data_IF_088492960609
#
_entry.id   IF_088492960609
#
_cell.length_a   1.000
_cell.length_b   1.000
_cell.length_c   1.000
_cell.angle_alpha   90.00
_cell.angle_beta   90.00
_cell.angle_gamma   90.00
#
_symmetry.space_group_name_H-M   'P 1'
#
loop_
_entity.id
_entity.type
_entity.pdbx_description
1 polymer ?
#
# COMPACT_ATOMS: atom_id res chain seq x y z
N UNK A 1 14.30 6.26 31.88
CA UNK A 1 12.90 5.63 30.64
C UNK A 1 14.04 5.63 29.26
N UNK A 2 13.79 4.63 28.23
CA UNK A 2 14.73 4.14 27.73
C UNK A 2 14.81 4.97 26.24
N UNK A 3 16.49 5.26 26.09
CA UNK A 3 16.64 6.20 24.92
C UNK A 3 16.95 5.21 23.89
N UNK A 4 17.11 3.80 24.44
CA UNK A 4 17.50 3.24 23.57
C UNK A 4 16.41 2.65 22.37
N UNK A 5 15.25 1.99 23.04
CA UNK A 5 13.99 1.33 22.30
C UNK A 5 13.54 2.45 21.18
N UNK A 6 13.27 3.66 21.88
CA UNK A 6 13.03 4.86 20.43
C UNK A 6 14.28 5.17 19.07
N UNK A 7 15.69 4.94 19.59
CA UNK A 7 16.83 4.72 18.87
C UNK A 7 16.79 3.44 17.93
N UNK A 8 16.32 2.41 18.23
CA UNK A 8 16.29 1.02 17.98
C UNK A 8 14.67 1.46 16.66
N UNK A 9 13.31 1.41 16.78
CA UNK A 9 12.51 1.85 16.26
C UNK A 9 12.93 2.50 15.02
N UNK A 10 13.90 4.29 15.47
CA UNK A 10 13.95 4.82 14.15
C UNK A 10 14.78 4.51 13.49
N UNK A 11 15.93 3.80 13.80
CA UNK A 11 16.80 2.89 12.90
C UNK A 11 16.01 1.76 11.45
N UNK A 12 15.24 1.21 12.44
CA UNK A 12 14.81 0.09 12.30
C UNK A 12 13.71 0.46 10.87
N UNK A 13 13.29 1.56 11.21
CA UNK A 13 11.56 2.34 10.24
C UNK A 13 12.52 2.96 8.78
N UNK A 14 13.84 3.39 9.20
CA UNK A 14 15.12 4.25 7.97
C UNK A 14 15.13 2.83 7.48
N UNK A 15 15.68 1.61 7.76
CA UNK A 15 16.45 0.58 7.07
C UNK A 15 14.84 0.05 6.09
N UNK A 16 13.41 0.43 6.83
CA UNK A 16 12.21 -0.38 6.09
C UNK A 16 12.19 0.33 5.24
N UNK A 17 11.97 1.75 5.65
CA UNK A 17 12.14 2.75 4.01
C UNK A 17 12.94 2.53 3.11
N UNK A 18 14.57 2.30 3.18
CA UNK A 18 15.21 2.60 2.22
C UNK A 18 15.22 1.18 1.61
N UNK A 19 14.88 -0.33 2.14
CA UNK A 19 14.83 -1.71 1.49
C UNK A 19 13.83 -1.86 0.84
N UNK A 20 12.28 -0.83 1.09
CA UNK A 20 11.26 -0.90 0.59
C UNK A 20 11.38 -0.22 -0.95
N UNK A 21 11.82 0.56 -0.37
CA UNK A 21 11.90 2.24 -2.00
C UNK A 21 13.05 1.52 -3.00
N UNK A 22 13.93 0.57 -2.62
CA UNK A 22 14.78 -0.15 -3.67
C UNK A 22 14.23 -1.30 -4.47
N UNK A 23 13.19 -2.05 -4.07
CA UNK A 23 12.45 -3.07 -4.61
C UNK A 23 11.63 -2.21 -5.69
N UNK A 24 10.95 -0.93 -4.67
CA UNK A 24 10.04 -0.21 -6.04
C UNK A 24 10.41 -0.13 -6.65
N UNK A 25 11.46 0.19 -7.28
CA UNK A 25 12.53 0.68 -8.49
C UNK A 25 12.88 -0.43 -8.97
N UNK A 26 13.84 -1.76 -8.64
CA UNK A 26 13.40 -2.75 -9.26
C UNK A 26 12.52 -3.35 -10.28
N UNK A 27 11.29 -3.11 -9.51
CA UNK A 27 9.70 -3.43 -10.19
C UNK A 27 9.21 -2.80 -11.06
N UNK A 28 9.23 -1.35 -10.85
CA UNK A 28 9.28 -0.20 -11.49
C UNK A 28 10.61 -0.36 -13.12
N UNK A 29 11.12 -0.89 -12.75
CA UNK A 29 12.17 -1.14 -13.96
C UNK A 29 11.92 -2.08 -14.74
N UNK A 30 10.90 -3.11 -13.95
CA UNK A 30 10.28 -4.50 -15.20
C UNK A 30 8.98 -4.09 -15.95
N UNK A 31 8.69 -2.09 -15.81
CA UNK A 31 7.40 -1.64 -16.28
C UNK A 31 6.40 -2.55 -16.95
N UNK A 32 6.33 -3.64 -15.23
CA UNK A 32 5.21 -4.33 -15.70
C UNK A 32 3.89 -3.95 -13.76
N UNK A 33 2.90 -4.12 -13.64
CA UNK A 33 2.44 -4.05 -12.57
C UNK A 33 2.15 -5.37 -12.10
N UNK A 34 2.26 -6.55 -12.82
CA UNK A 34 2.44 -8.25 -12.19
C UNK A 34 3.38 -8.24 -11.30
N UNK A 35 4.89 -7.85 -11.54
CA UNK A 35 6.13 -8.27 -11.03
C UNK A 35 5.86 -7.15 -9.48
N UNK A 36 5.29 -6.45 -9.46
CA UNK A 36 4.57 -5.75 -8.23
C UNK A 36 3.65 -6.77 -7.27
N UNK A 37 2.81 -6.96 -8.22
CA UNK A 37 1.85 -7.91 -7.45
C UNK A 37 2.50 -9.78 -6.81
N UNK A 38 3.72 -10.07 -7.97
CA UNK A 38 4.22 -11.40 -7.50
C UNK A 38 5.28 -10.71 -6.42
N UNK A 39 5.42 -9.92 -6.17
CA UNK A 39 6.26 -9.44 -4.49
C UNK A 39 5.53 -9.91 -3.68
N UNK A 40 4.07 -9.41 -3.63
CA UNK A 40 3.31 -9.68 -2.37
C UNK A 40 2.91 -10.69 -2.32
N UNK A 41 3.20 -11.97 -2.73
CA UNK A 41 2.97 -13.02 -2.86
C UNK A 41 4.10 -14.00 -1.52
N UNK A 42 4.95 -12.77 -1.33
CA UNK A 42 6.03 -13.26 -0.30
C UNK A 42 5.26 -13.07 1.59
N UNK A 43 4.04 -11.73 1.00
CA UNK A 43 3.12 -11.66 2.07
C UNK A 43 1.56 -11.70 2.01
N UNK A 44 1.53 -12.90 1.72
CA UNK A 44 0.30 -13.80 1.90
C UNK A 44 -0.64 -13.81 0.43
N UNK A 45 -0.31 -13.00 -0.62
CA UNK A 45 -1.18 -12.86 -1.87
C UNK A 45 -0.34 -14.24 -2.17
N UNK A 46 -2.05 -15.25 -3.01
CA UNK A 46 -1.77 -16.04 -3.87
C UNK A 46 -1.25 -15.87 -5.71
N UNK A 47 -1.13 -16.68 -6.16
CA UNK A 47 -1.14 -16.48 -7.90
C UNK A 47 -2.86 -16.13 -8.43
N UNK A 48 -3.51 -16.59 -8.21
CA UNK A 48 -4.94 -16.75 -8.11
C UNK A 48 -5.18 -14.87 -7.61
N UNK A 49 -4.86 -14.47 -6.26
CA UNK A 49 -4.53 -12.91 -6.13
C UNK A 49 -4.31 -12.34 -7.16
N UNK A 50 -2.76 -12.48 -7.47
CA UNK A 50 -2.39 -11.59 -8.41
C UNK A 50 -2.89 -11.64 -9.75
N UNK A 51 -3.61 -12.49 -10.61
CA UNK A 51 -4.51 -12.63 -11.28
C UNK A 51 -5.80 -11.69 -11.71
N UNK A 52 -6.60 -12.01 -10.22
CA UNK A 52 -7.76 -10.63 -10.31
C UNK A 52 -7.46 -9.69 -9.60
N UNK A 53 -6.35 -9.45 -9.02
CA UNK A 53 -6.14 -8.23 -8.96
C UNK A 53 -5.62 -7.25 -9.56
N UNK A 54 -4.90 -7.88 -11.09
CA UNK A 54 -4.67 -7.42 -12.42
C UNK A 54 -5.55 -7.06 -12.97
N UNK A 55 -6.92 -8.14 -12.92
CA UNK A 55 -8.02 -7.87 -13.18
C UNK A 55 -8.93 -6.22 -12.78
N UNK A 56 -8.86 -6.20 -11.46
CA UNK A 56 -9.41 -4.66 -10.64
C UNK A 56 -8.46 -3.84 -10.89
N UNK A 57 -7.09 -3.75 -11.36
CA UNK A 57 -6.22 -2.95 -11.70
C UNK A 57 -6.64 -2.36 -13.02
N UNK A 58 -6.89 -3.41 -14.26
CA UNK A 58 -7.35 -2.82 -15.51
C UNK A 58 -8.74 -1.69 -15.30
N UNK A 59 -9.27 -2.30 -14.82
CA UNK A 59 -10.73 -1.91 -14.67
C UNK A 59 -10.55 -0.05 -13.68
N UNK A 60 -9.96 -0.15 -12.73
CA UNK A 60 -9.05 1.03 -12.27
C UNK A 60 -9.15 1.76 -13.17
N UNK A 61 -7.61 1.73 -14.27
CA UNK A 61 -6.73 2.28 -15.09
C UNK A 61 -7.89 2.74 -16.46
N UNK A 62 -8.82 1.94 -16.75
CA UNK A 62 -9.67 2.30 -17.69
C UNK A 62 -10.66 3.33 -16.86
N UNK A 63 -10.69 3.22 -15.73
CA UNK A 63 -11.55 4.40 -14.95
C UNK A 63 -13.21 3.23 -15.67
N UNK A 64 -13.19 2.01 -15.53
CA UNK A 64 -14.55 1.43 -15.15
C UNK A 64 -14.79 1.33 -13.72
N UNK A 65 -15.95 0.66 -14.03
CA UNK A 65 -16.79 0.30 -12.76
C UNK A 65 -16.02 -1.37 -12.21
N UNK A 66 -15.30 -1.03 -11.24
CA UNK A 66 -14.59 -1.74 -10.05
C UNK A 66 -15.66 -3.12 -8.98
N UNK A 67 -16.82 -2.79 -9.00
CA UNK A 67 -17.50 -3.12 -8.26
C UNK A 67 -17.82 -4.95 -8.31
N UNK A 68 -18.02 -5.10 -9.80
CA UNK A 68 -17.83 -6.45 -10.24
C UNK A 68 -16.85 -6.96 -10.06
N UNK A 69 -15.70 -6.84 -9.62
CA UNK A 69 -14.22 -7.25 -9.64
C UNK A 69 -13.96 -7.17 -8.18
N UNK A 70 -14.36 -6.35 -7.82
CA UNK A 70 -13.96 -6.44 -6.32
C UNK A 70 -15.11 -7.56 -5.46
N UNK A 71 -16.10 -7.44 -5.84
CA UNK A 71 -16.87 -8.62 -5.04
C UNK A 71 -16.49 -9.85 -5.18
N UNK A 72 -16.05 -10.03 -6.74
CA UNK A 72 -15.49 -11.43 -6.91
C UNK A 72 -14.18 -12.04 -6.29
N UNK A 73 -13.37 -10.69 -5.25
CA UNK A 73 -12.40 -10.88 -5.21
C UNK A 73 -12.58 -11.37 -3.44
N UNK A 74 -13.97 -10.70 -2.84
CA UNK A 74 -14.18 -10.79 -1.47
C UNK A 74 -14.97 -12.21 -1.30
N UNK A 75 -15.64 -12.57 -2.24
CA UNK A 75 -16.45 -13.82 -2.42
C UNK A 75 -15.46 -15.34 -2.98
N UNK A 76 -14.53 -14.92 -3.46
CA UNK A 76 -13.93 -16.56 -3.87
C UNK A 76 -13.07 -17.06 -3.02
N UNK A 77 -12.98 -18.22 -2.75
CA UNK A 77 -13.06 -19.08 -1.82
C UNK A 77 -11.35 -19.37 -1.93
N UNK A 78 -10.69 -18.93 -0.70
CA UNK A 78 -9.25 -18.84 -0.88
C UNK A 78 -8.18 -17.73 -1.04
N UNK A 79 -9.51 -16.59 -1.23
CA UNK A 79 -8.90 -15.11 -1.40
C UNK A 79 -7.84 -14.98 0.11
N UNK A 80 -6.58 -14.46 -0.15
CA UNK A 80 -5.92 -13.58 0.74
C UNK A 80 -6.77 -12.28 1.34
N UNK A 81 -6.59 -12.34 2.92
CA UNK A 81 -6.88 -10.90 3.48
C UNK A 81 -6.41 -9.93 3.27
N UNK A 82 -5.08 -9.83 2.51
CA UNK A 82 -4.70 -8.27 1.51
C UNK A 82 -5.18 -8.52 -0.01
N UNK A 83 -5.88 -9.36 -0.15
CA UNK A 83 -6.43 -9.19 -1.85
C UNK A 83 -7.61 -8.60 -1.55
N UNK A 84 -8.19 -9.15 -0.25
CA UNK A 84 -9.40 -8.81 -0.34
C UNK A 84 -9.67 -6.99 0.42
N UNK A 85 -8.25 -6.45 0.94
CA UNK A 85 -8.26 -5.45 1.86
C UNK A 85 -7.51 -4.36 0.05
N UNK A 86 -7.20 -4.72 -0.56
CA UNK A 86 -6.92 -4.09 -1.71
C UNK A 86 -7.86 -3.85 -2.37
N UNK A 87 -8.76 -4.82 -2.58
CA UNK A 87 -10.45 -4.69 -3.50
C UNK A 87 -10.90 -3.89 -2.45
N UNK A 88 -11.37 -3.78 -1.65
CA UNK A 88 -12.03 -2.96 -0.48
C UNK A 88 -11.43 -1.62 -0.66
N UNK A 89 -10.68 -1.54 -0.13
CA UNK A 89 -9.76 0.04 -0.53
C UNK A 89 -10.34 0.73 -1.78
N UNK A 90 -10.24 0.16 -3.05
CA UNK A 90 -10.37 0.58 -4.11
C UNK A 90 -11.57 0.78 -4.75
N UNK A 91 -12.81 -0.21 -4.09
CA UNK A 91 -14.28 0.09 -3.96
C UNK A 91 -14.46 1.27 -3.28
N UNK A 92 -13.83 1.23 -2.21
CA UNK A 92 -14.58 2.68 -1.36
C UNK A 92 -14.15 3.78 -1.35
N UNK A 93 -12.79 4.31 -2.60
CA UNK A 93 -12.72 5.36 -3.31
C UNK A 93 -13.84 6.25 -4.02
N UNK A 94 -13.82 6.91 -3.63
CA UNK A 94 -15.09 8.08 -3.57
C UNK A 94 -14.10 9.20 -5.09
N UNK A 95 -15.06 9.84 -5.66
CA UNK A 95 -14.84 11.14 -6.94
C UNK A 95 -13.77 12.01 -6.50
N UNK A 96 -13.33 12.01 -4.58
CA UNK A 96 -12.05 13.07 -4.30
C UNK A 96 -11.21 12.12 -4.17
N UNK A 97 -11.01 10.33 -3.96
CA UNK A 97 -9.81 9.93 -4.08
C UNK A 97 -9.38 9.40 -5.25
N UNK A 98 -8.30 9.79 -6.02
CA UNK A 98 -8.01 8.89 -7.11
C UNK A 98 -7.83 7.34 -6.77
N UNK A 99 -8.94 6.54 -7.51
CA UNK A 99 -8.50 5.26 -7.28
C UNK A 99 -7.29 4.19 -7.88
N UNK A 100 -6.41 4.86 -9.30
CA UNK A 100 -5.62 4.82 -9.44
C UNK A 100 -4.09 4.70 -8.48
N UNK A 101 -4.46 6.17 -7.69
CA UNK A 101 -3.46 6.33 -6.55
C UNK A 101 -3.81 5.52 -5.16
N UNK A 102 -4.98 5.37 -4.72
CA UNK A 102 -5.24 4.43 -4.02
C UNK A 102 -4.84 3.02 -3.93
N UNK A 103 -4.46 2.41 -5.08
CA UNK A 103 -4.22 1.28 -5.51
C UNK A 103 -2.66 0.98 -5.57
N UNK A 104 -2.29 1.76 -6.07
CA UNK A 104 -0.69 1.77 -6.29
C UNK A 104 -0.16 1.97 -4.60
N UNK A 105 -1.13 3.11 -3.95
CA UNK A 105 -0.51 2.95 -2.37
C UNK A 105 -0.45 2.11 -2.08
N UNK A 106 -1.97 1.15 -1.81
CA UNK A 106 -2.19 -0.24 -1.30
C UNK A 106 -1.34 -1.18 -1.71
N UNK A 107 -0.58 -1.28 -3.11
CA UNK A 107 0.49 -2.23 -3.56
C UNK A 107 1.80 -1.86 -2.59
N UNK A 108 2.20 -0.55 -2.69
CA UNK A 108 3.96 -0.12 -2.19
C UNK A 108 3.59 0.26 -0.87
N UNK A 109 2.40 0.32 -0.38
CA UNK A 109 2.48 0.32 1.23
C UNK A 109 2.14 -1.33 1.82
N UNK A 110 2.01 -2.12 0.98
CA UNK A 110 2.22 -3.25 1.55
C UNK A 110 3.75 -4.15 1.03
N UNK A 111 4.41 -3.51 0.56
CA UNK A 111 5.95 -3.58 0.44
C UNK A 111 6.82 -3.69 2.07
N UNK A 112 6.19 -2.55 3.04
CA UNK A 112 6.74 -2.60 3.71
C UNK A 112 6.61 -3.69 4.88
N UNK A 113 6.30 -4.92 4.74
CA UNK A 113 6.90 -6.13 4.77
C UNK A 113 6.88 -6.80 3.87
N UNK A 114 7.49 -6.82 2.64
CA UNK A 114 7.82 -7.51 1.80
C UNK A 114 9.66 -7.54 1.80
N UNK A 115 9.97 -6.94 3.07
CA UNK A 115 11.15 -7.50 3.45
C UNK A 115 11.20 -8.02 4.57
N UNK A 116 12.37 -8.92 4.13
CA UNK A 116 13.25 -9.57 5.35
C UNK A 116 13.97 -8.80 6.05
N UNK A 117 13.54 -8.02 6.41
CA UNK A 117 14.27 -6.94 7.83
C UNK A 117 14.09 -8.16 9.38
N UNK A 118 15.36 -8.26 9.96
CA UNK A 118 15.54 -9.11 10.94
C UNK A 118 14.30 -8.69 12.00
N UNK A 119 13.86 -7.66 11.66
CA UNK A 119 12.09 -7.57 12.66
C UNK A 119 10.73 -8.27 12.18
N UNK A 120 11.10 -8.74 10.91
CA UNK A 120 10.35 -9.70 10.11
C UNK A 120 10.25 -10.80 10.39
N UNK A 121 11.47 -11.47 10.59
CA UNK A 121 12.31 -12.14 10.35
C UNK A 121 11.79 -13.20 12.01
N UNK A 122 10.97 -13.31 12.19
CA UNK A 122 10.34 -14.02 13.62
C UNK A 122 9.12 -13.64 14.18
N UNK A 123 8.40 -12.91 13.14
CA UNK A 123 6.65 -12.60 13.34
C UNK A 123 6.27 -13.39 13.55
N UNK A 124 4.93 -14.04 14.00
CA UNK A 124 3.64 -15.09 13.66
C UNK A 124 3.51 -14.34 12.02
N UNK A 125 2.61 -15.47 11.67
CA UNK A 125 2.50 -15.09 10.11
C UNK A 125 1.06 -14.44 10.22
N UNK A 126 0.40 -14.30 10.88
CA UNK A 126 -0.78 -13.72 11.08
C UNK A 126 -0.51 -12.21 11.48
N UNK A 127 -0.02 -12.13 11.80
CA UNK A 127 0.93 -10.53 12.89
C UNK A 127 1.21 -9.79 10.82
N UNK A 128 2.26 -10.83 10.61
CA UNK A 128 2.31 -10.49 8.92
C UNK A 128 1.44 -9.80 8.34
N UNK A 129 -0.03 -10.92 8.02
CA UNK A 129 -0.58 -10.79 7.11
C UNK A 129 -1.40 -9.19 7.21
N UNK A 130 -1.56 -9.28 8.92
CA UNK A 130 -2.55 -7.85 9.77
C UNK A 130 -1.05 -6.92 9.39
N UNK A 131 -0.11 -7.05 9.05
CA UNK A 131 0.92 -5.75 8.83
C UNK A 131 1.07 -5.27 7.56
N UNK A 132 0.63 -6.49 6.55
CA UNK A 132 0.78 -5.89 5.36
C UNK A 132 -0.71 -5.51 4.74
N UNK A 133 -1.66 -5.78 5.14
CA UNK A 133 -2.84 -5.46 5.55
C UNK A 133 -2.94 -3.60 6.19
N UNK A 134 -2.53 -3.32 6.79
CA UNK A 134 -2.32 -1.84 7.54
C UNK A 134 -1.11 -1.35 6.86
N UNK A 135 -0.36 -1.78 6.07
CA UNK A 135 0.70 -1.45 5.46
C UNK A 135 -0.31 -0.31 3.80
N UNK A 136 -1.05 -1.57 3.27
CA UNK A 136 -2.06 -1.15 2.21
C UNK A 136 -2.70 -0.21 2.53
N UNK A 137 -3.72 0.29 3.48
CA UNK A 137 -4.34 1.05 4.02
C UNK A 137 -3.82 2.43 4.60
N UNK A 138 -2.43 2.22 4.72
CA UNK A 138 -1.47 3.23 5.35
C UNK A 138 -0.96 3.92 3.87
N UNK A 139 -0.62 3.35 2.67
CA UNK A 139 -0.10 3.44 1.37
C UNK A 139 -1.24 3.59 0.90
N UNK A 140 -2.19 3.30 0.77
CA UNK A 140 -3.41 3.91 -0.01
C UNK A 140 -3.70 5.57 0.54
N UNK A 141 -3.95 5.51 1.62
CA UNK A 141 -4.49 6.69 2.28
C UNK A 141 -3.61 8.01 1.92
N UNK A 142 -2.08 7.57 1.94
CA UNK A 142 -0.97 8.77 1.89
C UNK A 142 -1.24 8.35 0.40
N UNK A 143 -1.31 8.11 -0.45
CA UNK A 143 -0.88 7.71 -1.92
C UNK A 143 -1.83 8.87 -2.87
N UNK A 144 -3.26 8.75 -2.22
CA UNK A 144 -4.63 9.20 -2.81
C UNK A 144 -4.96 10.91 -1.97
N UNK A 145 -4.11 11.10 -1.02
CA UNK A 145 -4.57 12.12 -0.36
C UNK A 145 -3.24 13.47 -0.81
N UNK A 146 -2.01 12.84 -0.70
CA UNK A 146 -1.41 13.39 -0.91
C UNK A 146 -1.30 14.73 -1.98
N UNK A 147 -1.75 14.25 -3.55
CA UNK A 147 -1.92 15.74 -4.39
C UNK A 147 -2.43 16.95 -3.51
N UNK A 148 -4.00 16.37 -2.52
CA UNK A 148 -4.52 17.52 -2.16
C UNK A 148 -3.89 18.29 -1.37
N UNK A 149 -3.01 17.48 -0.33
CA UNK A 149 -2.28 18.66 0.87
C UNK A 149 -1.34 19.17 0.05
N UNK A 150 -0.88 18.86 -1.29
CA UNK A 150 0.32 19.72 -1.56
C UNK A 150 -0.57 21.16 -2.51
N UNK A 151 -1.81 20.66 -2.97
CA UNK A 151 -2.40 21.63 -3.76
C UNK A 151 -2.98 22.54 -2.33
N UNK A 152 -3.09 22.46 -0.79
CA UNK A 152 -3.63 23.27 -0.53
C UNK A 152 -2.10 23.96 0.22
N UNK A 153 -0.86 23.38 0.21
CA UNK A 153 0.48 23.97 1.04
C UNK A 153 0.36 24.93 -0.54
N UNK A 154 0.15 24.58 -1.95
CA UNK A 154 0.34 25.77 -2.79
C UNK A 154 -0.54 26.94 -2.67
N UNK A 155 -1.80 26.87 -2.61
CA UNK A 155 -2.82 27.67 -1.99
C UNK A 155 -2.53 28.46 -1.06
N UNK A 156 -2.00 28.38 0.23
CA UNK A 156 -1.93 28.51 1.13
C UNK A 156 -0.43 29.50 1.75
N UNK A 157 0.47 28.81 1.06
CA UNK A 157 2.03 28.87 1.16
C UNK A 157 2.50 28.37 2.30
N UNK A 158 3.56 27.84 2.40
CA UNK A 158 4.02 26.69 3.33
C UNK A 158 4.64 27.62 4.64
N UNK A 159 4.89 28.88 4.55
CA UNK A 159 4.78 28.96 5.88
C UNK A 159 3.45 29.15 6.73
N UNK A 160 2.45 29.86 6.36
CA UNK A 160 0.89 29.82 6.76
C UNK A 160 0.78 28.40 7.50
N UNK A 161 1.34 27.38 6.50
CA UNK A 161 1.05 25.96 6.45
C UNK A 161 1.65 25.06 7.52
N UNK A 162 2.75 25.64 7.73
CA UNK A 162 3.55 25.22 8.78
C UNK A 162 3.13 25.70 10.18
N UNK A 163 2.61 27.44 10.69
CA UNK A 163 2.25 28.00 11.46
C UNK A 163 1.19 27.11 12.29
N UNK A 164 2.11 27.19 14.22
CA UNK A 164 0.62 26.87 14.76
C UNK A 164 -0.27 27.63 14.60
N UNK A 165 -1.61 27.38 14.50
CA UNK A 165 -2.65 28.24 14.77
C UNK A 165 -2.85 28.51 16.19
N UNK A 166 -2.61 29.77 16.12
CA UNK A 166 -2.42 30.58 17.79
C UNK A 166 -3.94 30.50 18.43
#
# INVERSE_FOLDING_TARGET
MSTSSTQDISRAAGNLFGSGADRVFDDVAQRRLHYHLLRLTLVGLTREDVDELRGLARLVFDSADVSGQAERIRQRPGSSGLAVAIADIVQSSTDGLPREQALLGAILGAYTMTGGSAAAAGLPADFRDTAAVLGAVGGAIAASTSPLVFERIGQVGLADYLSAVH
#
